data_IF_821750239949
#
_entry.id   IF_821750239949
#
_cell.length_a   1.000
_cell.length_b   1.000
_cell.length_c   1.000
_cell.angle_alpha   90.00
_cell.angle_beta   90.00
_cell.angle_gamma   90.00
#
_symmetry.space_group_name_H-M   'P 1'
#
loop_
_entity.id
_entity.type
_entity.pdbx_description
1 polymer ?
#
# COMPACT_ATOMS: atom_id res chain seq x y z
N UNK A 1 28.25 11.71 2.60
CA UNK A 1 27.52 11.61 1.33
C UNK A 1 25.50 12.41 1.66
N UNK A 2 25.45 13.17 1.11
CA UNK A 2 24.10 13.79 1.47
C UNK A 2 23.04 12.44 1.30
N UNK A 3 22.22 12.56 2.74
CA UNK A 3 20.96 11.52 2.55
C UNK A 3 20.18 12.33 1.60
N UNK A 4 19.35 11.26 0.93
CA UNK A 4 18.24 11.81 -0.04
C UNK A 4 17.12 11.72 1.01
N UNK A 5 16.64 13.31 0.41
CA UNK A 5 15.40 13.78 0.92
C UNK A 5 14.13 12.55 1.01
N UNK A 6 13.52 12.59 2.03
CA UNK A 6 12.43 11.53 2.70
C UNK A 6 11.18 12.01 1.80
N UNK A 7 11.20 12.79 1.28
CA UNK A 7 10.06 12.72 0.12
C UNK A 7 10.24 11.86 -1.05
N UNK A 8 11.76 12.64 -1.93
CA UNK A 8 12.33 11.99 -2.79
C UNK A 8 12.35 10.13 -2.48
N UNK A 9 12.50 10.19 -1.34
CA UNK A 9 12.68 8.32 -1.38
C UNK A 9 11.38 7.74 -1.49
N UNK A 10 10.46 8.23 -0.31
CA UNK A 10 9.36 7.79 -0.68
C UNK A 10 8.42 7.87 -2.47
N UNK A 11 9.01 8.33 -3.01
CA UNK A 11 8.37 8.81 -4.11
C UNK A 11 9.11 7.85 -4.87
N UNK A 12 10.29 7.57 -5.03
CA UNK A 12 11.01 6.41 -5.71
C UNK A 12 10.48 5.33 -5.32
N UNK A 13 10.36 4.73 -3.86
CA UNK A 13 10.13 3.75 -3.73
C UNK A 13 8.58 2.90 -3.23
N UNK A 14 7.46 3.71 -3.83
CA UNK A 14 6.33 2.89 -3.43
C UNK A 14 5.81 2.40 -4.77
N UNK A 15 6.08 3.02 -5.80
CA UNK A 15 6.63 2.36 -6.89
C UNK A 15 7.07 0.78 -6.90
N UNK A 16 8.24 0.51 -6.23
CA UNK A 16 9.31 -0.54 -6.09
C UNK A 16 8.53 -1.33 -5.88
N UNK A 17 7.47 -1.35 -4.33
CA UNK A 17 7.35 -2.02 -3.54
C UNK A 17 5.84 -2.43 -3.98
N UNK A 18 5.04 -1.65 -4.91
CA UNK A 18 3.76 -2.13 -5.39
C UNK A 18 3.94 -2.90 -6.75
N UNK A 19 4.98 -2.93 -7.93
CA UNK A 19 4.81 -3.13 -8.86
C UNK A 19 5.71 -4.12 -9.12
N UNK A 20 7.28 -3.69 -9.10
CA UNK A 20 8.41 -4.00 -9.42
C UNK A 20 8.90 -5.41 -8.83
N UNK A 21 8.76 -5.54 -7.26
CA UNK A 21 8.82 -6.47 -6.39
C UNK A 21 7.97 -7.65 -6.68
N UNK A 22 6.95 -7.63 -6.87
CA UNK A 22 5.19 -8.16 -7.37
C UNK A 22 5.94 -9.19 -9.00
N UNK A 23 6.39 -8.02 -9.69
CA UNK A 23 6.48 -8.51 -10.95
C UNK A 23 5.32 -7.93 -11.64
N UNK A 24 4.51 -6.98 -11.14
CA UNK A 24 3.07 -6.86 -11.74
C UNK A 24 3.21 -6.09 -13.05
N UNK A 25 4.16 -5.27 -13.25
CA UNK A 25 4.47 -4.22 -14.26
C UNK A 25 5.44 -4.80 -14.95
N UNK A 26 5.32 -4.38 -16.53
CA UNK A 26 6.58 -4.41 -17.37
C UNK A 26 8.11 -3.86 -16.85
N UNK A 27 8.85 -3.93 -16.68
CA UNK A 27 10.35 -3.84 -16.27
C UNK A 27 10.56 -2.38 -17.66
N UNK A 28 10.64 -3.07 -18.83
CA UNK A 28 11.23 -2.26 -20.08
C UNK A 28 10.33 -1.15 -20.41
N UNK A 29 9.28 -1.09 -20.25
CA UNK A 29 8.28 -0.11 -20.87
C UNK A 29 8.30 1.00 -19.91
N UNK A 30 8.74 2.18 -20.73
CA UNK A 30 9.07 3.34 -19.88
C UNK A 30 7.85 4.07 -20.11
N UNK A 31 6.90 4.18 -20.68
CA UNK A 31 5.00 4.55 -20.77
C UNK A 31 4.88 3.69 -19.11
N UNK A 32 4.86 2.67 -19.44
CA UNK A 32 4.45 2.03 -17.90
C UNK A 32 4.86 2.17 -16.56
N UNK A 33 6.26 2.29 -16.83
CA UNK A 33 7.17 2.96 -15.44
C UNK A 33 6.89 4.63 -15.20
N UNK A 34 6.74 5.31 -16.09
CA UNK A 34 5.97 6.72 -15.85
C UNK A 34 4.61 7.01 -15.25
N UNK A 35 4.02 5.80 -15.81
CA UNK A 35 2.66 5.99 -15.13
C UNK A 35 2.69 5.56 -14.19
N UNK A 36 3.53 4.12 -13.46
CA UNK A 36 3.28 4.01 -12.08
C UNK A 36 3.95 4.82 -11.14
N UNK A 37 5.21 5.71 -11.38
CA UNK A 37 5.65 6.47 -10.89
C UNK A 37 5.05 7.69 -10.51
N UNK A 38 4.07 8.12 -10.96
CA UNK A 38 3.41 9.33 -11.19
C UNK A 38 2.33 8.67 -10.37
N UNK A 39 1.89 7.34 -10.20
CA UNK A 39 0.55 7.08 -9.68
C UNK A 39 0.96 7.00 -8.04
N UNK A 40 1.97 6.02 -7.91
CA UNK A 40 2.54 5.55 -6.63
C UNK A 40 3.00 6.67 -5.57
N UNK A 41 4.30 6.94 -6.26
CA UNK A 41 4.83 8.63 -6.19
C UNK A 41 4.58 9.57 -5.22
N UNK A 42 3.20 10.36 -6.34
CA UNK A 42 2.53 11.38 -5.37
C UNK A 42 1.43 10.60 -4.92
N UNK A 43 0.78 9.64 -4.77
CA UNK A 43 -0.43 8.84 -3.77
C UNK A 43 -0.17 8.79 -2.68
N UNK A 44 1.24 8.08 -2.47
CA UNK A 44 2.17 7.68 -0.80
C UNK A 44 2.29 8.65 -0.24
N UNK A 45 3.08 9.94 -0.79
CA UNK A 45 3.22 11.09 -0.48
C UNK A 45 1.95 11.68 0.22
N UNK A 46 1.48 11.86 -0.76
CA UNK A 46 -0.11 12.88 -0.54
C UNK A 46 -0.26 11.93 0.79
N UNK A 47 -1.03 10.64 0.97
CA UNK A 47 -1.40 9.97 2.47
C UNK A 47 -0.42 10.11 3.15
N UNK A 48 0.74 10.46 3.08
CA UNK A 48 1.57 10.82 4.73
C UNK A 48 1.40 12.20 4.40
N UNK A 49 1.37 12.71 3.50
CA UNK A 49 1.53 13.79 4.06
C UNK A 49 0.16 14.45 4.40
N UNK A 50 -0.64 14.17 4.40
CA UNK A 50 -2.33 14.40 4.82
C UNK A 50 -2.28 13.60 6.64
N UNK A 51 -1.84 12.90 6.56
CA UNK A 51 -1.47 12.12 7.94
C UNK A 51 -0.29 13.27 8.76
N UNK A 52 0.30 13.85 8.28
CA UNK A 52 1.71 14.59 8.87
C UNK A 52 0.76 16.08 9.26
N UNK A 53 -0.28 16.76 8.16
CA UNK A 53 -0.59 17.94 8.21
C UNK A 53 -2.11 18.20 9.15
N UNK A 54 -2.88 16.98 9.51
CA UNK A 54 -3.69 16.87 9.61
C UNK A 54 -3.57 16.07 11.53
N UNK A 55 -2.66 15.75 11.89
CA UNK A 55 -1.85 15.23 12.83
C UNK A 55 -2.45 13.59 13.56
N UNK A 56 -2.92 12.78 12.14
CA UNK A 56 -3.67 11.98 12.09
C UNK A 56 -2.51 10.54 12.70
N UNK A 57 -2.99 9.33 13.04
CA UNK A 57 -2.50 8.06 12.98
C UNK A 57 -2.93 7.62 12.05
N UNK A 58 -2.07 6.13 12.21
CA UNK A 58 -2.54 5.19 11.18
C UNK A 58 -3.94 4.96 10.66
N UNK A 59 -4.80 5.25 11.19
CA UNK A 59 -6.21 4.84 10.84
C UNK A 59 -6.78 5.40 9.65
N UNK A 60 -6.28 6.61 9.62
CA UNK A 60 -6.43 7.83 8.55
C UNK A 60 -5.53 6.97 7.69
N UNK A 61 -4.14 6.88 7.79
CA UNK A 61 -3.59 5.87 6.38
C UNK A 61 -4.29 5.08 6.23
N UNK A 62 -4.63 4.14 6.76
CA UNK A 62 -5.65 3.33 6.01
C UNK A 62 -6.70 3.40 5.42
N UNK A 63 -7.74 4.68 5.64
CA UNK A 63 -8.90 4.57 5.03
C UNK A 63 -8.34 5.58 4.20
N UNK A 64 -7.22 6.73 3.41
CA UNK A 64 -6.98 7.39 2.52
C UNK A 64 -6.41 6.25 1.80
N UNK A 65 -5.79 4.94 1.99
CA UNK A 65 -5.63 4.01 1.63
C UNK A 65 -6.22 3.38 0.70
N UNK A 66 -7.75 3.38 1.17
CA UNK A 66 -8.88 2.49 0.48
C UNK A 66 -9.38 3.57 -0.63
N UNK A 67 -9.49 5.29 -0.20
CA UNK A 67 -9.75 5.65 -1.53
C UNK A 67 -8.82 6.04 -2.67
N UNK A 68 -7.22 5.75 -1.94
CA UNK A 68 -6.52 5.50 -3.37
C UNK A 68 -6.84 4.11 -3.75
N UNK A 69 -6.98 2.97 -3.66
CA UNK A 69 -7.27 1.89 -4.84
C UNK A 69 -8.66 2.09 -5.32
N UNK A 70 -9.60 3.23 -4.72
CA UNK A 70 -10.72 2.72 -5.75
C UNK A 70 -10.25 3.93 -6.58
N UNK A 71 -9.42 4.80 -6.53
CA UNK A 71 -8.92 5.86 -7.43
C UNK A 71 -8.01 4.87 -8.42
N UNK A 72 -7.18 3.75 -7.90
CA UNK A 72 -6.77 3.27 -9.02
C UNK A 72 -7.12 2.17 -10.07
N UNK A 73 -8.04 1.19 -9.05
CA UNK A 73 -8.61 0.05 -9.56
C UNK A 73 -9.84 0.52 -10.45
N UNK A 74 -10.30 1.43 -9.56
CA UNK A 74 -11.82 2.08 -10.30
C UNK A 74 -11.34 3.00 -11.43
N UNK A 75 -11.00 4.17 -11.05
CA UNK A 75 -11.15 5.37 -11.80
C UNK A 75 -10.20 4.80 -12.95
N UNK A 76 -9.08 4.61 -12.72
CA UNK A 76 -7.88 4.48 -13.66
C UNK A 76 -8.08 3.22 -14.20
N UNK A 77 -7.66 2.41 -14.03
CA UNK A 77 -7.74 0.82 -14.59
C UNK A 77 -9.05 0.38 -14.47
N UNK A 78 -10.25 0.59 -14.15
CA UNK A 78 -11.76 0.05 -14.80
C UNK A 78 -11.98 -1.68 -13.84
N UNK A 79 -10.66 -2.22 -13.42
CA UNK A 79 -10.83 -3.62 -12.50
C UNK A 79 -11.75 -4.11 -12.35
N UNK A 80 -12.14 -3.04 -11.44
CA UNK A 80 -13.87 -3.79 -10.15
C UNK A 80 -14.62 -3.97 -10.98
N UNK A 81 -14.74 -3.45 -12.72
CA UNK A 81 -15.90 -3.37 -12.93
C UNK A 81 -15.37 -4.50 -14.30
N UNK A 82 -14.60 -4.98 -14.67
CA UNK A 82 -14.04 -5.71 -16.21
C UNK A 82 -15.05 -6.51 -16.11
N UNK A 83 -15.76 -6.61 -16.94
CA UNK A 83 -16.49 -8.25 -16.75
C UNK A 83 -16.34 -9.46 -18.11
N UNK A 84 -14.64 -9.10 -18.08
CA UNK A 84 -13.96 -9.96 -19.11
C UNK A 84 -13.30 -10.77 -18.35
N UNK A 85 -12.77 -9.90 -16.91
CA UNK A 85 -11.31 -10.32 -16.47
C UNK A 85 -12.21 -10.60 -14.76
N UNK A 86 -11.43 -11.50 -13.76
CA UNK A 86 -11.81 -11.94 -12.35
C UNK A 86 -12.60 -11.47 -11.96
N UNK A 87 -14.21 -12.24 -12.66
CA UNK A 87 -15.24 -12.24 -12.37
C UNK A 87 -16.13 -12.57 -11.23
N UNK A 88 -14.91 -13.40 -10.49
CA UNK A 88 -15.11 -14.23 -9.41
C UNK A 88 -16.44 -13.36 -8.20
N UNK A 89 -17.17 -13.51 -7.47
CA UNK A 89 -18.17 -13.01 -7.16
C UNK A 89 -18.80 -11.59 -7.98
N UNK A 90 -19.06 -11.94 -8.80
CA UNK A 90 -19.46 -10.16 -9.19
C UNK A 90 -21.06 -10.57 -9.15
N UNK A 91 -20.96 -9.17 -8.66
CA UNK A 91 -22.66 -8.64 -7.92
C UNK A 91 -22.68 -7.07 -8.32
N UNK A 92 -23.95 -7.04 -8.66
CA UNK A 92 -23.79 -5.70 -9.14
C UNK A 92 -23.05 -4.44 -10.14
N UNK A 93 -22.58 -5.56 -11.25
CA UNK A 93 -21.54 -5.49 -12.01
C UNK A 93 -20.15 -5.19 -11.46
N UNK A 94 -20.05 -4.95 -10.23
CA UNK A 94 -18.69 -5.47 -9.39
C UNK A 94 -18.13 -6.44 -9.22
N UNK A 95 -16.74 -6.72 -9.32
CA UNK A 95 -16.01 -8.09 -9.03
C UNK A 95 -15.30 -8.12 -7.52
N UNK A 96 -16.45 -8.30 -6.91
CA UNK A 96 -15.87 -7.82 -5.64
C UNK A 96 -14.78 -8.96 -4.68
N UNK A 97 -14.65 -10.14 -5.31
CA UNK A 97 -13.36 -10.98 -5.03
C UNK A 97 -12.04 -9.99 -5.16
N UNK A 98 -12.00 -9.86 -6.25
CA UNK A 98 -11.46 -8.78 -7.08
C UNK A 98 -10.89 -8.02 -5.99
N UNK A 99 -11.93 -6.61 -6.09
CA UNK A 99 -12.50 -5.38 -4.90
C UNK A 99 -11.14 -5.77 -4.19
N UNK A 100 -12.40 -6.99 -3.24
CA UNK A 100 -11.62 -7.12 -1.44
C UNK A 100 -10.00 -7.15 -1.60
N UNK A 101 -9.59 -7.97 -2.54
CA UNK A 101 -8.04 -8.53 -2.81
C UNK A 101 -7.41 -7.28 -3.17
N UNK A 102 -7.57 -6.42 -3.89
CA UNK A 102 -7.53 -5.12 -4.58
C UNK A 102 -7.06 -4.04 -2.88
N UNK A 103 -8.22 -3.95 -2.69
CA UNK A 103 -8.15 -3.15 -1.28
C UNK A 103 -7.08 -3.22 -0.36
N UNK A 104 -7.36 -4.44 -0.35
CA UNK A 104 -6.07 -5.02 1.03
C UNK A 104 -4.62 -5.37 0.22
N UNK A 105 -4.26 -5.51 -0.97
CA UNK A 105 -3.02 -5.90 -1.85
C UNK A 105 -2.17 -4.30 -1.54
N UNK A 106 -3.09 -3.33 -2.30
CA UNK A 106 -2.50 -1.99 -2.51
C UNK A 106 -2.63 -1.04 -1.40
N UNK A 107 -3.52 -1.22 -0.43
CA UNK A 107 -3.59 -0.63 1.19
C UNK A 107 -2.18 -0.93 1.94
N UNK A 108 -2.17 -2.20 2.01
CA UNK A 108 -0.78 -2.53 2.80
C UNK A 108 0.24 -2.51 1.97
N UNK A 109 0.67 -2.69 0.66
CA UNK A 109 2.23 -2.89 -0.25
C UNK A 109 2.19 -1.85 -0.68
N UNK A 110 1.53 -1.23 -1.45
CA UNK A 110 1.49 0.55 -1.79
C UNK A 110 1.67 1.66 -1.14
N UNK A 111 0.51 1.29 -0.25
CA UNK A 111 0.88 2.86 0.39
C UNK A 111 1.60 2.28 2.10
N UNK A 112 0.77 1.74 2.53
CA UNK A 112 0.92 1.24 4.19
C UNK A 112 2.68 1.15 4.30
N UNK A 113 3.79 0.15 4.32
CA UNK A 113 4.75 -0.32 3.72
C UNK A 113 5.72 0.41 3.31
N UNK A 114 5.62 1.48 2.45
CA UNK A 114 6.18 2.31 2.27
C UNK A 114 6.56 3.58 2.89
N UNK A 115 5.37 3.68 3.49
CA UNK A 115 5.22 4.94 4.49
C UNK A 115 5.90 4.18 5.66
N UNK A 116 5.43 3.27 6.13
CA UNK A 116 6.14 2.85 7.49
C UNK A 116 7.41 2.62 7.51
N UNK A 117 8.37 2.21 5.89
CA UNK A 117 9.44 2.34 6.54
C UNK A 117 10.05 3.52 6.06
N UNK A 118 9.60 4.24 4.89
CA UNK A 118 10.33 5.80 5.17
C UNK A 118 10.24 6.42 6.45
N UNK A 119 9.47 6.41 7.53
CA UNK A 119 9.48 6.99 8.81
C UNK A 119 10.20 5.76 9.40
N UNK A 120 10.48 4.61 9.30
CA UNK A 120 11.47 3.87 10.08
C UNK A 120 12.86 4.41 9.82
N UNK A 121 12.73 4.93 8.92
CA UNK A 121 14.80 5.73 8.15
C UNK A 121 15.07 6.70 8.46
N UNK A 122 13.44 7.51 8.43
CA UNK A 122 13.82 8.94 8.64
C UNK A 122 12.88 9.51 10.28
N UNK A 123 13.03 9.08 11.13
CA UNK A 123 12.08 8.72 12.19
C UNK A 123 12.18 10.39 12.68
N UNK A 124 13.26 11.12 12.85
CA UNK A 124 13.52 12.50 13.32
C UNK A 124 12.72 12.84 12.80
N UNK A 125 11.91 12.98 11.72
CA UNK A 125 10.93 13.58 10.75
C UNK A 125 9.66 13.72 10.42
N UNK A 126 9.07 12.25 11.55
CA UNK A 126 8.04 11.48 11.07
C UNK A 126 6.91 12.87 11.48
N UNK A 127 7.29 13.28 12.79
CA UNK A 127 6.06 14.43 12.65
C UNK A 127 5.77 15.96 11.75
N UNK A 128 7.25 16.05 10.55
CA UNK A 128 7.22 17.03 9.46
C UNK A 128 6.20 16.74 8.41
N UNK A 129 6.59 17.76 7.79
CA UNK A 129 5.58 17.86 6.48
C UNK A 129 7.07 17.85 5.82
N UNK A 130 6.89 16.89 4.72
CA UNK A 130 7.97 16.46 4.01
C UNK A 130 8.17 17.39 2.63
N UNK A 131 6.55 17.77 2.38
CA UNK A 131 6.43 18.83 1.23
C UNK A 131 6.00 20.03 1.47
N UNK A 132 6.61 21.36 0.72
CA UNK A 132 5.77 22.49 0.99
C UNK A 132 4.39 22.71 0.57
N UNK A 133 3.30 23.39 0.41
CA UNK A 133 2.10 23.31 0.54
C UNK A 133 2.26 23.45 -1.23
N UNK A 134 2.33 24.41 -1.58
CA UNK A 134 2.96 24.08 -2.81
C UNK A 134 3.08 23.15 -3.86
N UNK A 135 4.36 22.06 -3.30
CA UNK A 135 4.34 20.86 -3.82
C UNK A 135 3.47 20.26 -3.72
N UNK A 136 2.48 20.03 -2.44
CA UNK A 136 1.52 18.94 -2.14
C UNK A 136 0.19 19.20 -3.31
N UNK A 137 -0.01 20.60 -3.58
CA UNK A 137 -1.33 20.86 -4.96
C UNK A 137 -0.17 20.30 -5.92
N UNK A 138 1.41 20.67 -6.57
CA UNK A 138 1.18 19.62 -7.53
C UNK A 138 1.26 18.48 -7.54
N UNK A 139 1.88 17.54 -6.45
CA UNK A 139 1.35 15.92 -6.34
C UNK A 139 -0.03 15.71 -6.45
N UNK A 140 -0.78 16.49 -5.98
CA UNK A 140 -2.71 16.20 -6.39
C UNK A 140 -3.14 16.62 -7.62
N UNK A 141 -2.59 17.78 -8.41
CA UNK A 141 -2.76 17.76 -9.94
C UNK A 141 -2.32 16.65 -10.89
N UNK A 142 -0.86 16.12 -10.62
CA UNK A 142 0.16 15.23 -11.03
C UNK A 142 -0.65 14.06 -10.98
N UNK A 143 -1.23 12.97 -9.72
CA UNK A 143 -1.84 12.22 -8.96
C UNK A 143 -2.94 12.33 -9.95
N UNK A 144 -4.28 13.36 -10.01
CA UNK A 144 -5.26 13.29 -10.57
C UNK A 144 -5.43 13.53 -11.84
N UNK A 145 -4.07 13.87 -12.95
CA UNK A 145 -3.80 13.77 -14.28
C UNK A 145 -3.60 12.71 -14.79
N UNK A 146 -2.82 11.64 -14.14
CA UNK A 146 -2.36 10.17 -13.46
C UNK A 146 -3.73 9.14 -13.95
N UNK A 147 -4.43 9.49 -13.18
CA UNK A 147 -5.72 8.67 -12.76
C UNK A 147 -6.81 8.87 -13.98
N UNK A 148 -6.93 10.20 -14.55
CA UNK A 148 -7.99 10.22 -15.37
C UNK A 148 -7.24 10.27 -16.32
N UNK A 149 -6.18 10.78 -17.00
CA UNK A 149 -5.35 11.27 -17.92
C UNK A 149 -4.83 9.58 -18.59
N UNK A 150 -3.72 9.10 -18.00
CA UNK A 150 -3.35 7.94 -18.29
C UNK A 150 -4.09 6.70 -18.19
N UNK A 151 -4.84 6.89 -17.17
CA UNK A 151 -6.15 5.77 -17.14
C UNK A 151 -6.12 5.51 -18.46
N UNK A 152 -7.26 6.85 -19.48
CA UNK A 152 -7.88 6.91 -20.59
C UNK A 152 -7.13 5.98 -21.56
N UNK A 153 -5.35 6.15 -21.46
CA UNK A 153 -4.54 5.74 -22.49
C UNK A 153 -4.16 3.96 -22.29
N UNK A 154 -4.23 3.66 -21.31
CA UNK A 154 -4.27 2.36 -20.64
C UNK A 154 -4.98 1.48 -20.29
N UNK A 155 -6.08 2.18 -20.43
CA UNK A 155 -7.50 1.48 -20.20
C UNK A 155 -7.65 0.49 -20.77
N UNK A 156 -8.57 -0.36 -19.78
CA UNK A 156 -9.06 -1.83 -20.29
C UNK A 156 -9.88 -1.37 -21.99
N UNK A 157 -10.67 -2.81 -22.34
CA UNK A 157 -11.67 -2.69 -23.06
C UNK A 157 -12.73 -2.15 -22.93
N UNK A 158 -13.05 -2.69 -21.58
CA UNK A 158 -14.32 -2.01 -20.58
C UNK A 158 -14.16 -0.44 -20.11
N UNK A 159 -15.27 0.01 -20.15
CA UNK A 159 -15.27 1.38 -19.52
C UNK A 159 -16.83 0.94 -18.84
N UNK A 160 -17.14 1.41 -17.34
CA UNK A 160 -18.23 1.23 -16.86
C UNK A 160 -18.78 2.31 -17.18
N UNK A 161 -20.27 2.35 -16.58
CA UNK A 161 -20.98 3.83 -16.72
C UNK A 161 -20.93 4.83 -16.08
N UNK A 162 -21.14 5.90 -16.39
CA UNK A 162 -20.86 7.34 -15.71
C UNK A 162 -21.55 7.25 -13.70
N UNK A 163 -22.41 6.38 -13.86
CA UNK A 163 -22.93 6.41 -12.60
C UNK A 163 -21.69 5.71 -11.41
N UNK A 164 -20.59 4.62 -12.16
CA UNK A 164 -19.93 4.24 -11.10
C UNK A 164 -18.90 4.96 -10.55
N UNK A 165 -18.09 5.81 -11.74
CA UNK A 165 -17.50 6.58 -11.62
C UNK A 165 -17.82 7.74 -10.76
N UNK A 166 -19.28 7.91 -10.70
CA UNK A 166 -20.26 8.81 -9.52
C UNK A 166 -19.98 8.38 -7.98
N UNK A 167 -19.67 7.24 -8.17
CA UNK A 167 -20.32 6.23 -6.91
C UNK A 167 -18.75 6.23 -6.32
N UNK A 168 -17.88 5.91 -7.49
CA UNK A 168 -16.16 6.26 -6.37
C UNK A 168 -15.75 7.71 -6.18
N UNK A 169 -16.23 8.24 -7.20
CA UNK A 169 -16.29 9.86 -6.49
C UNK A 169 -16.37 9.98 -5.58
N UNK A 170 -17.61 9.27 -5.11
CA UNK A 170 -17.94 9.93 -3.50
C UNK A 170 -17.49 8.79 -2.38
N UNK A 171 -16.86 7.77 -2.76
CA UNK A 171 -16.54 7.27 -1.76
C UNK A 171 -15.09 7.72 -1.20
N UNK A 172 -13.93 8.19 -2.25
CA UNK A 172 -13.30 8.90 -2.46
C UNK A 172 -13.31 9.82 -1.86
N UNK A 173 -14.12 10.98 -2.11
CA UNK A 173 -14.91 12.01 -1.18
C UNK A 173 -15.18 11.47 0.85
N UNK A 174 -15.97 10.74 0.99
CA UNK A 174 -16.05 10.14 1.48
C UNK A 174 -14.68 9.31 2.87
N UNK A 175 -13.94 8.78 1.63
CA UNK A 175 -12.58 8.38 2.97
C UNK A 175 -11.74 9.64 2.92
N UNK A 176 -11.97 10.43 2.31
CA UNK A 176 -10.83 11.76 2.53
C UNK A 176 -11.53 12.30 3.45
N UNK A 177 -12.76 12.78 4.04
CA UNK A 177 -13.64 13.23 4.97
C UNK A 177 -13.73 12.04 5.99
N UNK A 178 -13.64 10.90 6.13
CA UNK A 178 -13.94 10.08 7.57
C UNK A 178 -12.67 10.26 7.86
N UNK A 179 -11.26 10.25 7.15
CA UNK A 179 -9.79 10.02 7.38
C UNK A 179 -9.66 11.30 8.41
N UNK A 180 -9.86 12.82 8.06
CA UNK A 180 -10.17 13.72 8.97
C UNK A 180 -10.84 14.14 10.04
N UNK A 181 -11.59 13.29 10.13
CA UNK A 181 -12.64 12.97 11.19
C UNK A 181 -12.00 12.23 12.05
N UNK A 182 -11.69 10.93 11.88
CA UNK A 182 -10.80 10.03 12.82
C UNK A 182 -10.38 10.40 13.64
N UNK A 183 -9.64 9.92 15.24
CA UNK A 183 -9.03 10.92 16.36
C UNK A 183 -7.73 10.75 15.87
N UNK A 184 -6.71 11.38 16.66
CA UNK A 184 -5.42 11.94 16.30
C UNK A 184 -5.00 10.73 17.05
N UNK A 185 -3.78 10.16 17.09
CA UNK A 185 -2.76 9.42 17.50
C UNK A 185 -2.89 9.78 19.02
N UNK A 186 -2.88 8.98 20.13
CA UNK A 186 -2.84 9.08 21.67
C UNK A 186 -1.60 9.56 21.75
N UNK A 187 -1.31 10.64 22.83
CA UNK A 187 0.30 10.70 23.58
C UNK A 187 0.90 9.47 23.44
N UNK A 188 1.55 9.24 23.24
CA UNK A 188 2.80 8.27 23.80
C UNK A 188 3.10 8.90 25.12
N UNK A 189 2.70 7.93 26.37
CA UNK A 189 3.11 7.93 27.63
C UNK A 189 4.53 7.44 26.96
N UNK A 190 5.50 7.76 28.42
CA UNK A 190 7.09 7.55 28.18
C UNK A 190 7.50 5.71 28.65
N UNK A 191 6.16 5.08 29.13
CA UNK A 191 6.49 3.85 29.48
C UNK A 191 5.86 3.06 28.52
N UNK A 192 5.75 2.99 27.33
CA UNK A 192 5.35 1.99 26.14
C UNK A 192 6.52 1.43 25.40
N UNK A 193 6.91 0.12 26.09
CA UNK A 193 7.84 -0.76 25.29
C UNK A 193 6.88 -1.53 24.10
N UNK A 194 7.08 -1.43 23.17
CA UNK A 194 6.42 -2.55 21.89
C UNK A 194 5.83 -3.95 23.07
N UNK A 195 4.18 -4.25 22.67
CA UNK A 195 4.22 -5.47 23.28
C UNK A 195 4.59 -6.98 22.57
N UNK A 196 5.36 -6.44 21.66
CA UNK A 196 6.04 -7.63 21.32
C UNK A 196 7.50 -7.46 20.12
N UNK A 197 8.06 -8.75 20.24
CA UNK A 197 9.58 -8.09 19.91
C UNK A 197 9.15 -8.07 18.12
N UNK A 198 10.46 -7.55 17.35
CA UNK A 198 10.42 -7.45 16.23
C UNK A 198 10.38 -8.36 15.09
N UNK A 199 10.69 -9.55 15.83
CA UNK A 199 10.33 -10.86 14.72
C UNK A 199 9.15 -11.40 14.63
N UNK A 200 8.44 -11.03 16.33
CA UNK A 200 6.51 -11.70 16.01
C UNK A 200 6.52 -10.37 15.38
N UNK A 201 6.34 -9.24 15.10
CA UNK A 201 5.98 -8.10 14.40
C UNK A 201 5.98 -8.80 12.58
N UNK A 202 7.68 -8.57 12.31
CA UNK A 202 7.89 -9.63 11.15
C UNK A 202 6.94 -10.68 10.60
N UNK A 203 6.51 -11.62 11.54
CA UNK A 203 6.49 -12.92 11.21
C UNK A 203 4.89 -13.10 10.89
N UNK A 204 4.35 -11.86 11.76
CA UNK A 204 2.39 -11.43 11.85
C UNK A 204 2.23 -11.31 10.44
N UNK A 205 3.18 -10.21 10.30
CA UNK A 205 2.71 -9.37 9.03
C UNK A 205 3.29 -10.08 8.09
N UNK A 206 3.89 -10.77 7.65
CA UNK A 206 4.26 -11.67 6.54
C UNK A 206 3.09 -13.03 6.73
N UNK A 207 2.89 -13.54 7.46
CA UNK A 207 1.78 -14.45 7.62
C UNK A 207 0.34 -13.81 7.36
N UNK A 208 0.57 -12.47 7.82
CA UNK A 208 -0.86 -11.74 7.38
C UNK A 208 -0.95 -11.58 6.00
N UNK A 209 -0.36 -11.21 5.06
CA UNK A 209 0.31 -10.61 4.06
C UNK A 209 -0.52 -12.26 2.95
N UNK A 210 0.68 -13.32 3.47
CA UNK A 210 0.16 -14.90 3.04
C UNK A 210 -0.97 -15.33 3.20
N UNK A 211 -1.53 -15.08 4.44
CA UNK A 211 -3.00 -15.48 4.33
C UNK A 211 -4.01 -15.14 3.33
N UNK A 212 -3.68 -13.88 3.34
CA UNK A 212 -4.03 -12.24 2.05
C UNK A 212 -4.48 -13.23 1.14
N UNK A 213 -3.40 -13.14 0.41
CA UNK A 213 -3.20 -13.69 -0.56
C UNK A 213 -3.35 -15.55 -1.18
N UNK A 214 -3.43 -16.27 0.08
CA UNK A 214 -3.76 -17.33 -0.16
C UNK A 214 -5.71 -17.43 -0.41
N UNK A 215 -6.15 -16.85 0.80
CA UNK A 215 -7.93 -16.48 0.81
C UNK A 215 -8.31 -16.12 -0.59
N UNK A 216 -7.50 -14.75 -0.80
CA UNK A 216 -7.87 -13.84 -1.99
C UNK A 216 -7.96 -14.29 -3.69
N UNK A 217 -6.57 -15.12 -3.50
CA UNK A 217 -6.28 -15.76 -5.01
C UNK A 217 -5.90 -17.21 -5.49
N UNK A 218 -5.77 -17.97 -4.19
CA UNK A 218 -5.65 -19.37 -4.51
C UNK A 218 -6.02 -20.29 -3.91
N UNK A 219 -7.28 -19.61 -3.28
CA UNK A 219 -8.63 -20.64 -3.09
C UNK A 219 -9.74 -20.65 -4.18
N UNK A 220 -10.05 -21.58 -5.07
CA UNK A 220 -10.98 -21.42 -5.62
C UNK A 220 -12.14 -21.39 -4.80
N UNK A 221 -12.91 -20.34 -5.53
CA UNK A 221 -14.63 -20.05 -4.93
C UNK A 221 -15.49 -20.75 -5.82
N UNK A 222 -16.32 -21.21 -5.39
CA UNK A 222 -17.45 -22.01 -5.96
C UNK A 222 -18.09 -20.58 -6.01
N UNK A 223 -19.37 -20.63 -7.10
CA UNK A 223 -19.72 -19.31 -7.30
C UNK A 223 -20.35 -19.02 -6.00
N UNK A 224 -21.42 -20.15 -5.63
CA UNK A 224 -22.00 -19.42 -4.51
C UNK A 224 -21.47 -18.99 -3.01
N UNK A 225 -19.81 -19.61 -3.37
CA UNK A 225 -19.50 -19.05 -1.80
C UNK A 225 -18.28 -17.71 -1.62
N UNK A 226 -18.21 -17.15 -3.13
CA UNK A 226 -17.64 -16.51 -3.70
C UNK A 226 -17.83 -15.10 -2.79
N UNK A 227 -19.29 -14.54 -2.49
CA UNK A 227 -19.56 -13.78 -1.55
C UNK A 227 -19.08 -14.11 0.46
N UNK A 228 -18.90 -15.23 0.34
CA UNK A 228 -18.38 -15.52 1.55
C UNK A 228 -17.14 -15.86 1.83
N UNK A 229 -16.33 -15.41 0.94
CA UNK A 229 -14.65 -15.64 0.54
C UNK A 229 -14.57 -14.11 0.80
N UNK A 230 -15.00 -13.22 0.02
CA UNK A 230 -14.94 -11.85 0.42
C UNK A 230 -15.36 -10.96 2.01
N UNK A 231 -16.18 -11.95 2.46
CA UNK A 231 -16.76 -11.27 3.95
C UNK A 231 -15.18 -11.88 4.79
N UNK A 232 -14.66 -13.04 4.56
CA UNK A 232 -13.68 -13.96 5.18
C UNK A 232 -12.40 -13.26 4.99
N UNK A 233 -12.20 -12.57 3.53
CA UNK A 233 -11.04 -11.88 3.73
C UNK A 233 -11.33 -10.46 4.20
N UNK A 234 -12.47 -9.59 4.03
CA UNK A 234 -12.04 -8.50 4.50
C UNK A 234 -12.15 -8.51 6.27
N UNK A 235 -13.26 -9.56 6.96
CA UNK A 235 -12.78 -9.82 7.95
C UNK A 235 -11.89 -10.16 8.51
N UNK A 236 -11.37 -10.87 7.93
CA UNK A 236 -9.58 -10.99 7.88
C UNK A 236 -8.58 -9.65 8.42
N UNK A 237 -8.70 -9.83 7.31
CA UNK A 237 -8.13 -7.50 7.20
C UNK A 237 -8.29 -6.91 8.63
N UNK A 238 -9.70 -6.63 8.46
CA UNK A 238 -9.80 -5.72 9.46
C UNK A 238 -9.78 -6.31 10.90
N UNK A 239 -9.71 -7.35 11.61
CA UNK A 239 -9.03 -8.13 12.59
C UNK A 239 -7.43 -8.51 12.78
N UNK A 240 -6.77 -8.50 11.25
CA UNK A 240 -5.51 -8.39 11.10
C UNK A 240 -4.58 -6.59 11.52
N UNK A 241 -5.83 -6.10 11.24
CA UNK A 241 -5.06 -4.31 11.14
C UNK A 241 -5.90 -4.37 12.83
N UNK A 242 -7.06 -4.78 13.06
CA UNK A 242 -7.50 -4.27 14.95
C UNK A 242 -6.27 -4.83 15.63
N UNK A 243 -5.54 -5.93 15.13
CA UNK A 243 -4.57 -6.95 15.77
C UNK A 243 -3.42 -6.09 16.11
N UNK A 244 -2.95 -5.25 14.84
CA UNK A 244 -1.60 -4.88 14.78
C UNK A 244 -2.29 -3.37 15.73
N UNK A 245 -3.47 -2.67 15.35
CA UNK A 245 -3.18 -1.97 16.40
C UNK A 245 -3.64 -2.54 18.24
N UNK A 246 -4.55 -3.09 18.27
CA UNK A 246 -4.36 -3.67 19.71
C UNK A 246 -2.29 -3.95 20.07
N UNK A 247 -1.78 -4.22 19.52
CA UNK A 247 -0.22 -4.36 20.01
C UNK A 247 0.32 -2.85 19.90
N UNK A 248 -0.65 -2.04 19.69
CA UNK A 248 0.30 -0.37 19.51
C UNK A 248 1.73 -0.72 17.76
N UNK A 249 1.46 -1.73 17.44
CA UNK A 249 2.08 -1.64 15.72
C UNK A 249 1.70 -0.11 15.09
N UNK A 250 0.59 0.75 14.86
CA UNK A 250 0.58 2.13 14.70
C UNK A 250 0.50 3.33 15.76
N UNK A 251 1.31 2.96 16.97
CA UNK A 251 1.12 3.84 17.86
C UNK A 251 2.69 5.03 17.52
N UNK A 252 2.47 6.05 17.54
CA UNK A 252 3.50 7.34 17.30
C UNK A 252 4.66 7.27 17.69
N UNK A 253 4.56 6.42 18.96
CA UNK A 253 6.41 6.05 19.89
C UNK A 253 6.51 5.08 19.33
N UNK A 254 5.79 3.86 18.25
CA UNK A 254 6.59 2.66 17.94
C UNK A 254 8.37 2.97 17.33
N UNK A 255 8.96 2.61 17.80
CA UNK A 255 10.69 2.61 17.59
C UNK A 255 10.93 2.33 16.39
N UNK A 256 11.98 2.53 15.61
CA UNK A 256 11.89 2.38 13.83
C UNK A 256 12.45 1.11 14.04
N UNK A 257 12.88 0.01 14.50
CA UNK A 257 13.10 -1.36 13.83
C UNK A 257 11.62 -2.08 14.52
N UNK A 258 10.50 -1.75 15.17
CA UNK A 258 9.10 -1.99 14.75
C UNK A 258 8.52 -1.71 13.55
N UNK A 259 8.70 -0.23 13.45
CA UNK A 259 7.71 -0.12 12.05
C UNK A 259 8.76 -0.82 10.77
N UNK A 260 9.83 -0.85 10.38
CA UNK A 260 11.08 -2.26 9.97
C UNK A 260 10.27 -3.22 10.23
N UNK A 261 10.10 -3.76 10.90
CA UNK A 261 9.56 -5.16 11.24
C UNK A 261 8.08 -5.70 10.15
N UNK A 262 7.30 -4.64 10.93
CA UNK A 262 5.49 -4.75 10.01
C UNK A 262 5.69 -4.33 8.56
N UNK A 263 7.13 -3.44 8.00
CA UNK A 263 6.87 -3.00 6.87
C UNK A 263 8.00 -4.17 5.69
N UNK A 264 9.01 -4.59 7.19
CA UNK A 264 9.72 -5.55 5.79
C UNK A 264 9.19 -6.84 6.16
N UNK A 265 8.22 -7.37 6.83
CA UNK A 265 7.05 -8.56 6.68
C UNK A 265 5.80 -8.52 5.58
N UNK A 266 5.59 -7.34 5.54
CA UNK A 266 4.94 -7.03 4.56
C UNK A 266 5.44 -7.21 2.54
N UNK A 267 6.49 -6.68 2.83
CA UNK A 267 6.89 -6.65 1.57
C UNK A 267 7.76 -8.48 1.06
N UNK A 268 8.39 -8.59 3.02
CA UNK A 268 8.73 -9.98 2.29
C UNK A 268 7.79 -11.29 1.38
N UNK A 269 6.66 -10.90 1.72
CA UNK A 269 5.62 -11.82 0.59
C UNK A 269 6.41 -12.30 -0.33
N UNK A 270 6.69 -10.87 -1.20
CA UNK A 270 6.49 -10.72 -2.53
C UNK A 270 8.16 -10.84 -2.88
N UNK A 271 8.80 -10.75 -2.03
CA UNK A 271 10.28 -11.47 -2.12
C UNK A 271 10.59 -12.77 -2.29
N UNK A 272 9.59 -13.26 -1.25
CA UNK A 272 9.92 -14.67 -1.14
C UNK A 272 8.79 -15.26 -2.25
N UNK A 273 7.79 -14.89 -2.83
CA UNK A 273 7.06 -15.38 -4.22
C UNK A 273 7.68 -15.05 -5.24
N UNK A 274 8.56 -14.02 -5.59
CA UNK A 274 9.20 -13.98 -6.96
C UNK A 274 9.89 -15.22 -7.65
N UNK A 275 10.43 -15.84 -6.96
CA UNK A 275 11.00 -17.05 -7.99
C UNK A 275 9.94 -17.84 -8.53
N UNK A 276 8.89 -17.98 -8.15
CA UNK A 276 7.71 -18.62 -8.38
C UNK A 276 6.93 -17.54 -9.82
N UNK A 277 7.00 -16.42 -9.74
CA UNK A 277 6.34 -15.14 -9.82
C UNK A 277 7.01 -14.91 -11.47
N UNK A 278 8.77 -15.17 -11.24
CA UNK A 278 9.69 -15.59 -12.82
C UNK A 278 9.65 -16.52 -13.55
N UNK A 279 9.22 -17.59 -12.79
CA UNK A 279 8.73 -18.85 -13.58
C UNK A 279 7.33 -19.02 -14.13
N UNK A 280 6.41 -18.32 -13.98
CA UNK A 280 5.27 -18.34 -14.30
C UNK A 280 5.27 -17.26 -15.37
N UNK A 281 5.97 -15.97 -15.59
CA UNK A 281 6.26 -15.53 -16.26
C UNK A 281 6.77 -15.61 -17.45
N UNK A 282 7.62 -16.07 -17.64
CA UNK A 282 9.21 -16.52 -18.03
C UNK A 282 10.31 -15.42 -17.81
N UNK A 283 9.92 -14.37 -17.01
CA UNK A 283 10.73 -13.72 -17.08
C UNK A 283 11.39 -13.32 -15.35
N UNK A 284 13.20 -13.09 -15.74
CA UNK A 284 13.77 -12.97 -13.94
C UNK A 284 13.60 -11.83 -13.55
N UNK A 285 12.62 -10.73 -13.95
CA UNK A 285 13.17 -9.62 -13.73
C UNK A 285 12.09 -9.49 -12.06
N UNK A 286 11.35 -10.51 -12.08
CA UNK A 286 10.27 -10.07 -10.25
C UNK A 286 11.60 -10.77 -9.11
N UNK A 287 12.80 -11.63 -9.73
CA UNK A 287 13.50 -12.41 -9.27
C UNK A 287 14.99 -10.93 -8.93
N UNK A 288 15.14 -10.55 -9.96
CA UNK A 288 16.24 -9.29 -9.40
C UNK A 288 15.77 -8.32 -8.72
N UNK A 289 14.77 -7.92 -8.98
CA UNK A 289 14.23 -6.69 -7.62
C UNK A 289 13.48 -7.21 -6.18
N UNK A 290 13.50 -8.77 -6.31
CA UNK A 290 13.71 -9.47 -4.83
C UNK A 290 14.75 -9.20 -4.33
N UNK A 291 16.07 -9.95 -5.10
CA UNK A 291 17.20 -9.54 -4.52
C UNK A 291 17.79 -8.39 -4.19
N UNK A 292 17.69 -7.23 -5.31
CA UNK A 292 17.65 -6.08 -4.91
C UNK A 292 16.79 -5.79 -3.51
N UNK A 293 15.74 -5.67 -3.32
CA UNK A 293 14.95 -5.40 -2.36
C UNK A 293 15.52 -5.95 -1.08
N UNK A 294 15.81 -7.32 -0.95
CA UNK A 294 16.19 -8.03 -0.11
C UNK A 294 17.45 -7.29 0.96
N UNK A 295 18.47 -7.16 -0.06
CA UNK A 295 20.00 -6.92 -0.22
C UNK A 295 19.71 -5.39 0.69
N UNK A 296 18.59 -4.36 0.10
CA UNK A 296 18.19 -2.89 0.84
C UNK A 296 17.33 -3.02 1.66
N UNK A 297 16.33 -3.96 2.38
CA UNK A 297 15.63 -4.06 3.91
C UNK A 297 16.97 -4.72 4.60
N UNK A 298 17.89 -5.39 4.47
CA UNK A 298 19.02 -5.85 4.78
C UNK A 298 20.73 -4.98 5.54
N UNK A 299 20.31 -3.91 4.51
CA UNK A 299 21.51 -2.69 4.97
C UNK A 299 20.71 -1.76 5.55
N UNK A 300 19.12 -1.69 5.68
CA UNK A 300 18.27 -0.91 6.28
C UNK A 300 18.42 -1.38 7.99
N UNK A 301 17.85 -2.61 7.86
CA UNK A 301 17.82 -3.27 9.27
C UNK A 301 19.30 -2.85 10.03
N UNK A 302 20.46 -3.29 9.59
CA UNK A 302 21.50 -2.85 9.65
C UNK A 302 22.14 -1.83 10.78
N UNK A 303 21.51 -0.62 9.84
CA UNK A 303 21.48 0.83 10.29
C UNK A 303 20.82 1.39 11.23
N UNK A 304 19.82 0.57 11.02
CA UNK A 304 18.51 1.25 12.55
C UNK A 304 18.83 0.33 13.50
N UNK A 305 19.67 -0.86 13.46
CA UNK A 305 20.09 -1.79 15.14
C UNK A 305 21.67 -0.63 15.32
N UNK A 306 22.26 0.02 14.33
CA UNK A 306 23.58 1.06 15.32
C UNK A 306 23.28 2.22 15.62
N UNK A 307 22.10 2.51 15.41
CA UNK A 307 20.91 3.69 16.33
C UNK A 307 21.37 4.87 15.43
N UNK A 308 21.44 6.06 15.92
CA UNK A 308 22.33 6.95 15.11
C UNK A 308 23.53 7.60 15.31
N UNK A 309 23.82 7.32 14.12
CA UNK A 309 25.43 7.89 14.42
C UNK A 309 26.11 8.88 15.09
N UNK A 310 26.30 8.80 16.36
CA UNK A 310 27.12 9.90 17.12
C UNK A 310 28.25 11.24 16.50
#
# INVERSE_FOLDING_TARGET
MKKIPPAWFLFFFAPLTAEYVSGSSPYLNPFVLLANLLLYGPGALLIRELKARWRKGWLAVFILAVAYVVAEEGLMLNTLFDPTKNTEGRLLGVNWVWTSGMLVVHSLVSIFAPILLAEAIYEEQVNEQWVKPRTFYVLLVVFSANVLGFGRLLAPSHRPGASYYLVEAAIIGACVWLANRVPGPRPATAETKPAHSNLWLFVASLSGMLATMVIGFIVPALPVLALAKVVVMLTFCLAFLGFLHRNRAFDPGLDPLSKFAVASGIISFWILASPLMALAKGNVGPFVFAVLMAGFLASVQKRLKKGPAS
#
